data_IF_956698871855
#
_entry.id   IF_956698871855
#
_cell.length_a   1.000
_cell.length_b   1.000
_cell.length_c   1.000
_cell.angle_alpha   90.00
_cell.angle_beta   90.00
_cell.angle_gamma   90.00
#
_symmetry.space_group_name_H-M   'P 1'
#
loop_
_entity.id
_entity.type
_entity.pdbx_description
1 polymer ?
#
# COMPACT_ATOMS: atom_id res chain seq x y z
N UNK A 1 1.23 -3.08 -54.58
CA UNK A 1 1.29 -4.02 -53.45
C UNK A 1 2.43 -3.50 -52.63
N UNK A 2 2.62 -2.65 -51.94
CA UNK A 2 3.83 -2.37 -51.01
C UNK A 2 3.17 -1.05 -50.31
N UNK A 3 3.43 -1.21 -48.90
CA UNK A 3 3.11 -0.09 -47.84
C UNK A 3 2.60 -0.80 -46.75
N UNK A 4 2.51 -1.80 -46.46
CA UNK A 4 1.37 -2.32 -45.08
C UNK A 4 2.90 -2.92 -43.81
N UNK A 5 3.88 -2.86 -44.30
CA UNK A 5 5.18 -3.22 -43.73
C UNK A 5 5.49 -2.36 -43.12
N UNK A 6 5.92 -0.78 -43.59
CA UNK A 6 5.97 0.51 -43.12
C UNK A 6 5.89 0.97 -41.65
N UNK A 7 4.22 1.16 -42.06
CA UNK A 7 3.15 1.92 -40.59
C UNK A 7 3.50 1.04 -39.14
N UNK A 8 3.22 -0.85 -39.64
CA UNK A 8 3.01 -1.09 -38.88
C UNK A 8 4.86 -1.00 -38.01
N UNK A 9 6.15 -1.57 -38.66
CA UNK A 9 7.38 -1.37 -38.15
C UNK A 9 7.27 0.39 -37.56
N UNK A 10 6.99 1.25 -37.77
CA UNK A 10 7.11 2.43 -37.11
C UNK A 10 6.13 2.93 -35.89
N UNK A 11 5.14 1.74 -35.82
CA UNK A 11 4.16 1.93 -35.15
C UNK A 11 4.73 0.79 -33.73
N UNK A 12 6.20 -0.32 -33.97
CA UNK A 12 6.31 -0.99 -33.38
C UNK A 12 7.82 -0.37 -32.86
N UNK A 13 8.31 0.91 -33.62
CA UNK A 13 10.06 1.30 -33.46
C UNK A 13 9.32 2.67 -32.87
N UNK A 14 8.27 3.37 -32.97
CA UNK A 14 7.40 4.46 -31.57
C UNK A 14 6.75 3.45 -30.16
N UNK A 15 6.63 2.10 -30.32
CA UNK A 15 6.39 1.80 -29.38
C UNK A 15 7.90 1.66 -28.66
N UNK A 16 7.92 3.03 -27.36
CA UNK A 16 9.82 3.62 -27.16
C UNK A 16 9.93 2.08 -26.96
N UNK A 17 11.05 1.77 -26.64
CA UNK A 17 12.05 1.18 -25.68
C UNK A 17 12.31 1.64 -24.73
N UNK A 18 11.71 2.64 -24.09
CA UNK A 18 11.48 2.99 -22.90
C UNK A 18 11.35 1.64 -22.36
N UNK A 19 11.92 0.82 -21.33
CA UNK A 19 12.07 0.28 -20.50
C UNK A 19 11.84 1.37 -19.16
N UNK A 20 10.34 1.13 -19.19
CA UNK A 20 9.69 1.83 -17.82
C UNK A 20 10.65 0.73 -16.92
N UNK A 21 11.29 1.64 -16.55
CA UNK A 21 12.16 0.50 -15.67
C UNK A 21 11.01 0.69 -14.03
N UNK A 22 10.51 -0.40 -13.85
CA UNK A 22 9.43 -0.08 -12.61
C UNK A 22 10.75 0.57 -11.43
N UNK A 23 9.83 1.54 -10.93
CA UNK A 23 10.72 2.06 -10.34
C UNK A 23 11.40 1.32 -8.86
N UNK A 24 12.30 1.64 -8.61
CA UNK A 24 13.12 1.00 -7.67
C UNK A 24 12.28 0.76 -6.49
N UNK A 25 12.23 0.02 -5.99
CA UNK A 25 11.53 -0.29 -4.87
C UNK A 25 11.83 0.40 -3.36
N UNK A 26 11.64 1.67 -3.03
CA UNK A 26 11.59 2.51 -1.99
C UNK A 26 10.73 2.42 -0.87
N UNK A 27 10.69 1.29 -0.04
CA UNK A 27 9.24 1.79 0.97
C UNK A 27 9.25 3.04 1.94
N UNK A 28 7.92 3.57 0.95
CA UNK A 28 7.61 5.07 1.72
C UNK A 28 6.17 5.05 2.30
N UNK A 29 5.84 5.59 3.72
CA UNK A 29 4.86 5.04 3.75
C UNK A 29 4.22 6.65 4.13
N UNK A 30 4.93 8.05 4.37
CA UNK A 30 4.81 9.16 4.67
C UNK A 30 3.28 9.90 4.15
N UNK A 31 2.14 9.89 3.01
CA UNK A 31 1.28 9.97 2.70
C UNK A 31 0.99 8.64 1.69
N UNK A 32 -0.36 9.34 0.81
CA UNK A 32 -1.25 8.27 0.43
C UNK A 32 -0.30 7.53 -0.91
N UNK A 33 0.01 9.34 -1.38
CA UNK A 33 0.83 9.08 -2.65
C UNK A 33 1.87 8.30 -2.67
N UNK A 34 2.75 8.59 -1.70
CA UNK A 34 4.20 8.04 -1.30
C UNK A 34 3.37 6.36 -1.17
N UNK A 35 3.09 5.79 -0.38
CA UNK A 35 1.88 4.23 -0.50
C UNK A 35 1.79 3.82 -1.87
N UNK A 36 0.71 4.79 -2.60
CA UNK A 36 0.61 4.60 -3.74
C UNK A 36 1.41 4.19 -4.48
N UNK A 37 2.64 4.62 -4.58
CA UNK A 37 3.86 4.36 -5.49
C UNK A 37 4.34 3.03 -5.08
N UNK A 38 4.46 3.35 -3.88
CA UNK A 38 5.61 2.62 -3.07
C UNK A 38 4.87 0.86 -3.32
N UNK A 39 3.25 0.66 -3.65
CA UNK A 39 2.66 -0.46 -4.12
C UNK A 39 2.76 -0.74 -5.47
N UNK A 40 2.36 0.25 -6.57
CA UNK A 40 3.08 0.02 -7.53
C UNK A 40 4.37 0.01 -7.98
N UNK A 41 4.96 0.10 -7.19
CA UNK A 41 6.55 -0.50 -7.57
C UNK A 41 6.68 -2.05 -7.41
N UNK A 42 6.43 -2.57 -5.96
CA UNK A 42 6.26 -3.73 -5.62
C UNK A 42 5.36 -4.36 -6.56
N UNK A 43 4.22 -4.24 -7.34
CA UNK A 43 3.50 -4.67 -8.39
C UNK A 43 4.31 -4.47 -9.24
N UNK A 44 4.73 -3.48 -9.59
CA UNK A 44 5.53 -3.30 -11.17
C UNK A 44 6.70 -4.62 -10.67
N UNK A 45 6.98 -4.80 -10.19
CA UNK A 45 8.08 -6.03 -9.65
C UNK A 45 7.63 -7.46 -9.63
N UNK A 46 6.29 -7.73 -9.58
CA UNK A 46 5.50 -8.69 -9.17
C UNK A 46 6.14 -9.44 -7.45
N UNK A 47 6.30 -8.46 -6.67
CA UNK A 47 6.61 -8.73 -5.30
C UNK A 47 5.04 -8.58 -4.90
N UNK A 48 4.15 -9.30 -4.59
CA UNK A 48 2.79 -9.66 -4.27
C UNK A 48 3.03 -9.62 -2.40
N UNK A 49 3.88 -10.13 -1.72
CA UNK A 49 4.24 -9.78 -0.49
C UNK A 49 4.40 -8.07 -0.14
N UNK A 50 5.31 -7.12 -1.21
CA UNK A 50 5.48 -6.51 -0.97
C UNK A 50 3.93 -5.46 -1.08
N UNK A 51 3.64 -5.90 -1.71
CA UNK A 51 2.19 -5.22 -2.38
C UNK A 51 1.20 -5.38 -1.29
N UNK A 52 1.22 -6.86 -0.59
CA UNK A 52 0.16 -6.91 0.71
C UNK A 52 0.94 -6.15 1.76
N UNK A 53 1.68 -6.00 2.53
CA UNK A 53 2.24 -5.46 3.08
C UNK A 53 1.73 -3.45 3.21
N UNK A 54 1.99 -3.21 2.00
CA UNK A 54 0.68 -1.67 2.23
C UNK A 54 -0.62 -1.44 2.30
N UNK A 55 -1.34 -2.83 2.49
CA UNK A 55 -2.43 -3.07 2.68
C UNK A 55 -2.86 -2.85 3.89
N UNK A 56 -4.20 -2.47 4.56
CA UNK A 56 -4.90 -1.61 6.14
C UNK A 56 -4.53 -3.59 6.46
N UNK A 57 -4.99 -3.73 7.29
CA UNK A 57 -5.16 -4.49 8.48
C UNK A 57 -6.73 -4.97 8.37
N UNK A 58 -7.32 -4.19 7.92
CA UNK A 58 -8.64 -4.30 8.11
C UNK A 58 -9.44 -4.79 6.39
N UNK A 59 -8.59 -4.46 5.53
CA UNK A 59 -8.69 -5.04 4.25
C UNK A 59 -7.79 -6.19 4.28
N UNK A 60 -7.18 -6.71 4.51
CA UNK A 60 -6.31 -7.87 4.31
C UNK A 60 -7.48 -9.19 5.41
N UNK A 61 -8.07 -8.29 6.70
CA UNK A 61 -9.40 -9.12 7.07
C UNK A 61 -10.58 -9.48 6.10
N UNK A 62 -11.13 -8.49 5.14
CA UNK A 62 -11.64 -9.09 4.58
C UNK A 62 -11.41 -9.87 3.57
N UNK A 63 -10.55 -9.32 2.66
CA UNK A 63 -10.26 -10.29 1.65
C UNK A 63 -9.41 -11.52 2.39
N UNK A 64 -9.26 -11.98 4.03
CA UNK A 64 -9.63 -13.13 4.70
C UNK A 64 -8.14 -13.46 4.48
N UNK A 65 -7.04 -13.63 3.48
CA UNK A 65 -5.45 -14.02 3.46
C UNK A 65 -5.15 -13.56 2.69
N UNK A 66 -3.77 -13.44 2.19
CA UNK A 66 -2.62 -13.27 1.38
C UNK A 66 -2.73 -14.01 0.23
N UNK A 67 -3.36 -15.60 -0.08
CA UNK A 67 -4.14 -16.34 -1.17
C UNK A 67 -4.96 -15.54 -2.32
N UNK A 68 -6.03 -15.36 -0.83
CA UNK A 68 -7.23 -14.72 -1.47
C UNK A 68 -6.88 -12.99 -2.25
N UNK A 69 -6.05 -12.62 -1.30
CA UNK A 69 -5.70 -11.37 -1.80
C UNK A 69 -4.82 -11.42 -3.38
N UNK A 70 -3.42 -12.08 -3.80
CA UNK A 70 -3.14 -12.55 -4.81
C UNK A 70 -4.33 -13.41 -5.58
N UNK A 71 -5.12 -14.19 -5.34
CA UNK A 71 -6.18 -14.31 -6.85
C UNK A 71 -7.15 -13.40 -7.15
N UNK A 72 -7.37 -12.04 -6.19
CA UNK A 72 -8.50 -11.12 -6.24
C UNK A 72 -7.57 -9.84 -6.85
N UNK A 73 -6.05 -9.56 -6.85
CA UNK A 73 -4.97 -9.06 -7.70
C UNK A 73 -5.62 -9.34 -9.10
N UNK A 74 -5.12 -10.75 -9.53
CA UNK A 74 -5.00 -11.39 -10.61
C UNK A 74 -6.01 -11.32 -11.44
N UNK A 75 -7.48 -11.55 -10.97
CA UNK A 75 -8.46 -11.40 -11.39
C UNK A 75 -8.99 -10.03 -11.87
N UNK A 76 -8.46 -8.93 -11.25
CA UNK A 76 -8.41 -7.72 -11.36
C UNK A 76 -7.56 -7.62 -12.71
N UNK A 77 -6.52 -7.75 -12.32
CA UNK A 77 -5.44 -7.32 -13.38
C UNK A 77 -5.96 -7.63 -14.85
N UNK A 78 -6.38 -8.98 -14.59
CA UNK A 78 -6.94 -10.01 -15.82
C UNK A 78 -8.05 -8.98 -16.66
N UNK A 79 -8.56 -8.55 -15.85
CA UNK A 79 -10.04 -8.06 -16.42
C UNK A 79 -9.73 -6.83 -16.64
N UNK A 80 -8.76 -5.83 -15.91
CA UNK A 80 -8.00 -4.50 -16.29
C UNK A 80 -7.10 -4.33 -17.61
N UNK A 81 -6.89 -4.94 -18.74
CA UNK A 81 -5.96 -4.87 -19.75
C UNK A 81 -4.85 -3.28 -19.39
N UNK A 82 -5.63 -2.43 -19.63
CA UNK A 82 -5.27 -1.19 -19.60
C UNK A 82 -4.56 -0.61 -18.24
N UNK A 83 -5.08 -1.15 -17.07
CA UNK A 83 -4.87 -0.81 -15.59
C UNK A 83 -3.20 -1.86 -15.78
N UNK A 84 -3.00 -2.61 -16.18
CA UNK A 84 -1.89 -3.64 -16.14
C UNK A 84 -1.06 -3.04 -17.01
N UNK A 85 -1.19 -2.62 -18.19
CA UNK A 85 -0.40 -2.21 -18.96
C UNK A 85 0.50 -0.93 -18.20
N UNK A 86 -0.90 0.10 -17.42
CA UNK A 86 -0.09 1.33 -17.02
C UNK A 86 0.39 0.99 -15.41
N UNK A 87 0.16 0.37 -14.74
CA UNK A 87 0.87 -0.32 -13.78
C UNK A 87 2.73 -0.33 -14.02
N UNK A 88 2.51 -0.82 -15.35
CA UNK A 88 4.40 -1.19 -16.09
C UNK A 88 4.77 0.03 -16.24
N UNK A 89 4.63 0.99 -17.44
CA UNK A 89 4.38 1.72 -18.38
C UNK A 89 4.35 3.67 -17.77
N UNK A 90 3.41 3.78 -16.63
CA UNK A 90 3.26 4.99 -16.37
C UNK A 90 4.00 4.95 -14.56
N UNK A 91 3.91 6.24 -14.61
CA UNK A 91 3.80 6.70 -13.00
C UNK A 91 2.23 6.80 -12.67
N UNK A 92 1.61 6.16 -11.78
CA UNK A 92 0.13 6.00 -11.47
C UNK A 92 0.16 7.62 -10.46
N UNK A 93 0.92 8.30 -9.86
CA UNK A 93 1.31 9.27 -9.37
C UNK A 93 0.55 10.50 -9.79
N UNK A 94 1.52 10.27 -11.11
CA UNK A 94 0.92 11.46 -12.70
C UNK A 94 -0.51 11.55 -13.14
N UNK A 95 -1.28 10.53 -12.84
CA UNK A 95 -2.72 10.29 -13.06
C UNK A 95 -3.64 10.74 -12.06
N UNK A 96 -3.22 11.06 -11.02
CA UNK A 96 -4.32 11.79 -9.97
C UNK A 96 -4.80 12.44 -10.10
N UNK A 97 -6.67 12.58 -10.98
CA UNK A 97 -7.26 14.07 -10.83
C UNK A 97 -7.96 14.33 -9.36
N UNK A 98 -8.56 13.69 -8.58
CA UNK A 98 -9.03 14.13 -7.08
C UNK A 98 -7.62 13.65 -5.84
N UNK A 99 -8.33 13.86 -5.07
CA UNK A 99 -7.54 14.08 -3.92
C UNK A 99 -8.01 14.62 -2.81
N UNK A 100 -8.97 13.83 -2.01
CA UNK A 100 -9.32 14.12 -0.49
C UNK A 100 -8.85 13.27 0.46
N UNK A 101 -8.37 14.52 1.93
CA UNK A 101 -7.57 14.10 2.87
C UNK A 101 -8.34 14.63 3.95
N UNK A 102 -8.54 13.79 5.61
CA UNK A 102 -9.08 13.97 6.10
C UNK A 102 -7.60 13.49 7.39
N UNK A 103 -6.98 14.95 7.82
CA UNK A 103 -6.23 14.46 8.81
C UNK A 103 -6.13 13.92 10.08
N UNK A 104 -7.69 14.48 10.74
CA UNK A 104 -8.29 14.53 11.68
C UNK A 104 -8.88 13.04 11.70
N UNK A 105 -9.15 12.62 10.92
CA UNK A 105 -9.99 10.93 10.64
C UNK A 105 -8.84 9.81 10.22
N UNK A 106 -7.83 10.40 9.42
CA UNK A 106 -6.90 9.84 8.91
C UNK A 106 -7.23 9.06 7.70
N UNK A 107 -8.26 9.58 7.08
CA UNK A 107 -8.63 9.14 5.73
C UNK A 107 -8.11 9.68 4.58
N UNK A 108 -7.63 8.84 3.41
CA UNK A 108 -7.22 9.82 2.29
C UNK A 108 -8.13 9.15 1.25
N UNK A 109 -8.30 9.65 0.13
CA UNK A 109 -9.28 9.05 -1.65
C UNK A 109 -8.44 9.68 -2.25
N UNK A 110 -7.53 8.84 -3.52
CA UNK A 110 -6.84 9.37 -4.47
C UNK A 110 -7.85 8.67 -6.17
N UNK A 111 -8.31 9.40 -6.45
CA UNK A 111 -8.64 9.49 -7.57
C UNK A 111 -8.21 9.32 -8.94
N UNK A 112 -7.69 8.23 -9.77
CA UNK A 112 -6.60 8.03 -10.79
C UNK A 112 -7.68 8.11 -11.64
N UNK A 113 -7.15 8.42 -12.92
CA UNK A 113 -7.66 8.11 -14.43
C UNK A 113 -6.49 7.75 -14.85
N UNK A 114 -6.68 6.36 -15.39
CA UNK A 114 -5.91 5.87 -16.36
C UNK A 114 -6.64 5.42 -17.64
N UNK A 115 -6.20 6.27 -18.69
CA UNK A 115 -6.18 6.25 -20.39
C UNK A 115 -8.00 5.75 -20.49
N UNK A 116 -8.82 6.54 -19.58
CA UNK A 116 -10.01 7.13 -19.55
C UNK A 116 -10.99 6.47 -18.14
N UNK A 117 -10.08 5.46 -17.66
CA UNK A 117 -10.59 4.27 -16.88
C UNK A 117 -10.50 5.03 -15.35
N UNK A 118 -11.84 5.49 -14.85
CA UNK A 118 -11.96 5.90 -13.69
C UNK A 118 -11.46 4.82 -12.23
N UNK A 119 -10.36 4.73 -11.34
CA UNK A 119 -10.12 3.95 -10.58
C UNK A 119 -10.10 4.69 -9.09
N UNK A 120 -11.08 4.81 -8.17
CA UNK A 120 -10.97 5.08 -6.74
C UNK A 120 -9.86 3.79 -5.75
N UNK A 121 -8.96 4.74 -4.99
CA UNK A 121 -8.12 4.11 -4.16
C UNK A 121 -8.52 5.03 -3.00
N UNK A 122 -8.75 4.20 -1.40
CA UNK A 122 -8.82 4.51 -0.68
C UNK A 122 -7.64 4.44 0.45
N UNK A 123 -7.43 4.84 1.79
CA UNK A 123 -6.05 4.99 2.23
C UNK A 123 -6.58 5.27 3.60
N UNK A 124 -5.63 4.68 4.83
CA UNK A 124 -6.14 4.72 5.72
C UNK A 124 -5.04 4.97 6.80
N UNK A 125 -4.44 5.88 7.49
CA UNK A 125 -3.58 6.39 8.63
C UNK A 125 -3.49 5.23 9.72
N UNK A 126 -2.49 3.91 9.57
CA UNK A 126 -2.31 2.99 10.90
C UNK A 126 -1.22 3.83 11.42
N UNK A 127 -0.89 3.04 12.90
CA UNK A 127 -0.50 3.23 14.09
C UNK A 127 0.59 1.96 14.07
N UNK A 128 1.60 1.94 13.94
CA UNK A 128 2.94 0.33 13.67
C UNK A 128 3.55 0.54 15.08
N UNK A 129 3.59 -0.15 16.01
CA UNK A 129 4.73 -0.43 16.95
C UNK A 129 5.43 -2.02 16.60
N UNK A 130 6.91 -1.68 16.54
CA UNK A 130 7.85 -2.03 15.97
C UNK A 130 8.67 -2.03 17.28
N UNK A 131 9.22 -3.96 17.91
CA UNK A 131 10.15 -3.51 19.12
C UNK A 131 10.52 -4.61 18.24
N UNK A 132 12.35 -4.04 18.39
CA UNK A 132 13.45 -5.07 17.77
C UNK A 132 13.90 -5.78 18.82
N UNK A 133 14.03 -7.10 18.89
CA UNK A 133 14.51 -7.58 19.91
C UNK A 133 16.27 -8.33 19.23
N UNK A 134 17.07 -8.16 20.39
CA UNK A 134 17.85 -8.56 20.49
C UNK A 134 18.69 -10.20 19.81
N UNK A 135 17.76 -10.93 20.18
CA UNK A 135 17.40 -12.25 19.72
C UNK A 135 16.19 -12.98 19.08
N UNK A 136 15.90 -12.83 17.83
CA UNK A 136 14.22 -13.07 17.11
C UNK A 136 14.02 -12.82 16.04
N UNK A 137 12.60 -12.92 15.44
CA UNK A 137 12.41 -11.86 14.93
C UNK A 137 11.65 -10.48 15.29
N UNK A 138 11.54 -9.08 14.32
CA UNK A 138 10.69 -8.29 15.25
C UNK A 138 9.64 -8.67 15.80
N UNK A 139 8.89 -8.03 16.58
CA UNK A 139 7.13 -8.04 17.07
C UNK A 139 6.53 -6.89 15.95
N UNK A 140 5.41 -7.15 15.50
CA UNK A 140 5.06 -6.14 15.35
C UNK A 140 3.44 -5.95 15.80
N UNK A 141 3.09 -4.91 16.37
CA UNK A 141 1.26 -4.47 16.18
C UNK A 141 1.21 -3.71 15.94
N UNK A 142 -0.25 -3.66 15.36
CA UNK A 142 -0.77 -2.33 14.62
C UNK A 142 -1.96 -1.73 15.11
N UNK A 143 -2.04 -0.55 15.32
CA UNK A 143 -3.48 0.12 15.66
C UNK A 143 -4.10 1.02 14.53
N UNK A 144 -5.50 1.17 13.86
CA UNK A 144 -6.40 2.45 13.29
C UNK A 144 -6.35 3.41 14.09
N UNK A 145 -5.70 3.27 15.00
CA UNK A 145 -5.67 4.52 15.94
C UNK A 145 -4.62 5.43 15.82
N UNK A 146 -4.72 6.74 15.55
CA UNK A 146 -3.63 7.46 15.34
C UNK A 146 -2.95 7.77 16.61
N UNK A 147 -1.87 8.03 16.89
CA UNK A 147 -0.68 8.10 18.43
C UNK A 147 -1.71 8.85 19.27
N UNK A 148 -1.90 9.65 19.19
CA UNK A 148 -2.51 10.91 19.73
C UNK A 148 -4.04 10.13 20.75
N UNK A 149 -4.91 9.38 19.81
CA UNK A 149 -5.64 8.12 20.26
C UNK A 149 -5.00 7.10 21.12
N UNK A 150 -3.81 6.75 21.09
CA UNK A 150 -3.56 5.53 21.99
C UNK A 150 -2.24 6.04 23.07
N UNK A 151 -1.93 7.41 23.14
CA UNK A 151 -1.11 8.04 23.96
C UNK A 151 -2.07 8.36 25.33
N UNK A 152 -2.05 7.28 26.30
CA UNK A 152 -2.44 7.55 28.11
C UNK A 152 -1.78 8.05 28.63
N UNK A 153 -2.49 8.90 29.61
CA UNK A 153 -0.99 9.49 30.55
C UNK A 153 -1.74 9.59 31.99
N UNK A 154 -1.52 8.47 32.55
CA UNK A 154 -2.30 8.06 34.16
C UNK A 154 -1.06 7.94 35.05
N UNK A 155 -1.43 8.64 36.17
CA UNK A 155 -0.32 9.21 37.64
C UNK A 155 1.46 9.60 37.13
N UNK A 156 1.29 10.11 36.12
CA UNK A 156 2.78 11.00 35.77
C UNK A 156 3.32 10.14 34.95
N UNK A 157 2.80 8.66 34.25
CA UNK A 157 3.49 7.64 33.41
C UNK A 157 2.77 7.89 32.39
N UNK A 158 3.43 7.71 31.29
CA UNK A 158 3.01 7.47 29.71
C UNK A 158 3.11 5.93 29.17
N UNK A 159 1.98 5.48 28.40
CA UNK A 159 1.86 4.33 27.83
C UNK A 159 0.99 4.68 27.04
N UNK A 160 1.58 3.07 25.91
CA UNK A 160 0.69 3.09 24.62
C UNK A 160 0.10 1.53 24.74
N UNK A 161 -1.65 1.95 24.73
CA UNK A 161 -2.61 0.90 24.25
C UNK A 161 -3.46 0.61 23.40
N UNK A 162 -2.47 -0.32 22.00
CA UNK A 162 -2.80 -0.64 20.86
C UNK A 162 -4.38 -1.14 20.68
N UNK A 163 -4.72 -0.65 20.29
CA UNK A 163 -6.61 -1.37 20.57
C UNK A 163 -6.82 -2.44 19.77
N UNK A 164 -6.66 -3.89 20.01
CA UNK A 164 -7.35 -4.98 19.72
C UNK A 164 -6.26 -6.01 19.42
N UNK A 165 -5.18 -5.72 18.91
CA UNK A 165 -3.45 -6.52 18.90
C UNK A 165 -2.57 -6.25 19.95
N UNK A 166 -3.15 -7.07 21.15
CA UNK A 166 -2.63 -7.21 22.49
C UNK A 166 -0.97 -7.55 21.79
N UNK A 167 0.08 -7.18 21.99
CA UNK A 167 1.50 -7.38 22.09
C UNK A 167 2.09 -7.43 23.49
N UNK A 168 1.58 -8.93 23.97
CA UNK A 168 2.54 -8.88 25.21
C UNK A 168 3.48 -9.45 25.39
N UNK A 169 4.18 -8.70 25.49
CA UNK A 169 6.07 -8.60 25.68
C UNK A 169 6.32 -9.62 27.51
N UNK A 170 7.08 -10.58 26.81
CA UNK A 170 7.52 -10.67 28.23
C UNK A 170 8.53 -10.13 29.07
N UNK A 171 8.57 -10.06 30.40
CA UNK A 171 9.55 -9.41 30.92
C UNK A 171 11.24 -9.97 30.32
N UNK A 172 11.83 -10.80 29.89
CA UNK A 172 12.72 -11.39 29.02
C UNK A 172 12.70 -10.40 28.02
N UNK A 173 11.46 -10.65 27.23
CA UNK A 173 11.47 -9.69 25.41
C UNK A 173 11.49 -8.48 25.58
N UNK A 174 11.30 -7.40 26.91
CA UNK A 174 11.25 -6.08 27.33
C UNK A 174 12.65 -5.73 27.70
N UNK A 175 13.16 -7.18 28.22
CA UNK A 175 14.50 -6.58 28.80
C UNK A 175 15.90 -6.65 27.56
N UNK A 176 15.34 -7.91 26.74
CA UNK A 176 15.90 -7.70 25.51
C UNK A 176 15.89 -6.86 24.42
N UNK A 177 14.97 -6.34 24.26
CA UNK A 177 14.00 -4.76 23.37
C UNK A 177 15.20 -4.24 23.08
N UNK A 178 15.77 -3.97 21.64
CA UNK A 178 17.07 -3.33 21.14
C UNK A 178 16.32 -1.92 20.82
N UNK A 179 15.57 -1.86 20.61
CA UNK A 179 14.51 -0.53 20.17
C UNK A 179 12.77 -1.00 20.11
N UNK A 180 12.49 0.05 20.57
CA UNK A 180 10.57 0.06 20.40
C UNK A 180 10.39 1.40 19.45
N UNK A 181 10.20 1.68 18.30
CA UNK A 181 9.66 1.92 17.00
C UNK A 181 8.32 2.59 17.44
N UNK A 182 7.74 3.12 16.98
CA UNK A 182 6.20 3.52 16.59
C UNK A 182 6.03 4.81 15.43
N UNK A 183 5.74 4.17 14.78
CA UNK A 183 6.01 4.45 12.89
C UNK A 183 4.05 5.12 12.95
N UNK A 184 3.90 6.56 12.38
CA UNK A 184 2.70 6.69 11.17
C UNK A 184 3.01 6.12 10.07
N UNK A 185 2.11 5.78 9.47
CA UNK A 185 2.79 5.05 8.08
C UNK A 185 1.02 4.99 7.12
N UNK A 186 0.43 5.37 6.21
CA UNK A 186 -0.51 5.41 5.47
C UNK A 186 -0.63 3.61 4.96
N UNK A 187 -1.45 3.21 4.68
CA UNK A 187 -2.05 2.32 3.70
C UNK A 187 -3.08 2.29 3.53
N UNK A 188 -3.01 0.84 1.95
CA UNK A 188 -3.93 0.77 1.58
C UNK A 188 -5.38 0.21 2.07
N UNK A 189 -6.27 0.98 1.98
CA UNK A 189 -8.12 0.39 2.86
C UNK A 189 -8.99 0.12 1.68
N UNK A 190 -8.56 0.68 0.49
CA UNK A 190 -8.99 -0.10 -0.38
C UNK A 190 -9.05 0.21 -1.85
N UNK A 191 -9.25 -0.07 -3.06
CA UNK A 191 -8.80 -0.62 -3.94
C UNK A 191 -10.63 -0.90 -4.44
N UNK A 192 -10.94 0.10 -5.98
CA UNK A 192 -12.37 -0.35 -6.58
C UNK A 192 -12.00 -1.48 -7.17
N UNK A 193 -12.65 -2.22 -7.28
CA UNK A 193 -12.60 -3.71 -8.14
C UNK A 193 -11.95 -4.80 -7.12
N UNK A 194 -11.34 -4.47 -5.75
CA UNK A 194 -10.94 -5.53 -5.07
C UNK A 194 -11.78 -5.87 -3.75
N UNK A 195 -12.55 -5.04 -3.82
CA UNK A 195 -13.08 -5.05 -2.62
C UNK A 195 -14.66 -5.53 -3.01
N UNK A 196 -14.91 -5.28 -3.60
CA UNK A 196 -16.67 -6.05 -4.54
C UNK A 196 -17.52 -4.78 -4.00
N UNK A 197 -17.16 -3.77 -3.50
CA UNK A 197 -18.03 -2.69 -2.80
C UNK A 197 -17.06 -1.50 -3.43
N UNK A 198 -17.89 -0.45 -3.97
CA UNK A 198 -17.71 1.20 -4.51
C UNK A 198 -18.23 1.03 -2.59
N UNK A 199 -17.28 2.51 -1.89
CA UNK A 199 -18.07 3.45 -0.37
C UNK A 199 -19.16 3.67 -0.83
#
# INVERSE_FOLDING_TARGET
>A
MRSLSFVAALVLALMPLGACACPPVVERYDGPEATLATWQSQLCHDDVAGEYRCLSTDLKRRLGNFSAYWTARDLMLDDQPLLRSALRAIDLVDHIEQRRQDDVSGYAELTLDVYGETTLIGFRRETLLLVELERGPPLVARSDESLAGLYQAVGGRRWIELSGTRLELTPEQLAGARSILLEHRWTIDAIEGLTGATP
#
